data_IF_584260850787
#
_entry.id   IF_584260850787
#
_cell.length_a   1.000
_cell.length_b   1.000
_cell.length_c   1.000
_cell.angle_alpha   90.00
_cell.angle_beta   90.00
_cell.angle_gamma   90.00
#
_symmetry.space_group_name_H-M   'P 1'
#
loop_
_entity.id
_entity.type
_entity.pdbx_description
1 polymer ?
#
# COMPACT_ATOMS: atom_id res chain seq x y z
N UNK A 1 -26.20 -11.24 -10.89
CA UNK A 1 -25.77 -12.15 -9.62
C UNK A 1 -24.23 -12.34 -9.22
N UNK A 2 -24.12 -11.16 -8.43
CA UNK A 2 -22.18 -11.49 -8.31
C UNK A 2 -22.09 -11.87 -6.66
N UNK A 3 -22.06 -13.30 -6.50
CA UNK A 3 -21.35 -13.72 -5.42
C UNK A 3 -20.10 -13.34 -4.72
N UNK A 4 -20.26 -12.87 -4.41
CA UNK A 4 -18.75 -12.05 -3.40
C UNK A 4 -18.78 -12.57 -1.85
N UNK A 5 -18.57 -13.83 -1.89
CA UNK A 5 -18.22 -14.58 -0.30
C UNK A 5 -16.81 -14.61 -0.48
N UNK A 6 -16.11 -13.04 0.08
CA UNK A 6 -14.88 -13.33 0.90
C UNK A 6 -15.33 -12.95 2.16
N UNK A 7 -15.05 -13.47 3.07
CA UNK A 7 -14.67 -13.57 4.20
C UNK A 7 -13.53 -12.61 4.66
N UNK A 8 -14.33 -11.27 5.17
CA UNK A 8 -12.81 -10.22 6.12
C UNK A 8 -12.76 -10.97 7.17
N UNK A 9 -11.69 -12.08 7.64
CA UNK A 9 -11.31 -12.37 8.57
C UNK A 9 -11.17 -11.30 9.71
N UNK A 10 -12.18 -11.62 10.93
CA UNK A 10 -12.06 -11.01 12.22
C UNK A 10 -12.74 -10.31 12.99
N UNK A 11 -13.93 -9.82 11.89
CA UNK A 11 -14.98 -9.21 12.65
C UNK A 11 -16.13 -9.53 12.83
N UNK A 12 -16.78 -10.12 14.19
CA UNK A 12 -17.85 -10.78 14.53
C UNK A 12 -18.38 -9.08 14.37
N UNK A 13 -19.61 -9.72 13.75
CA UNK A 13 -20.98 -8.90 12.96
C UNK A 13 -21.98 -8.06 14.78
N UNK A 14 -21.41 -7.70 15.44
CA UNK A 14 -22.26 -7.81 16.45
C UNK A 14 -22.13 -6.24 17.22
N UNK A 15 -20.57 -5.47 16.51
CA UNK A 15 -20.30 -4.10 17.70
C UNK A 15 -20.67 -2.88 16.66
N UNK A 16 -22.07 -2.41 17.42
CA UNK A 16 -22.36 -1.08 16.99
C UNK A 16 -21.06 0.19 16.10
N UNK A 17 -21.48 0.45 15.20
CA UNK A 17 -20.58 1.79 14.63
C UNK A 17 -20.19 3.31 15.50
N UNK A 18 -20.36 2.79 16.66
CA UNK A 18 -19.41 3.55 17.76
C UNK A 18 -18.28 3.03 18.68
N UNK A 19 -17.67 1.95 18.32
CA UNK A 19 -17.11 0.85 18.84
C UNK A 19 -15.79 1.16 17.99
N UNK A 20 -15.75 1.63 16.86
CA UNK A 20 -14.45 1.87 16.08
C UNK A 20 -12.89 2.62 16.58
N UNK A 21 -13.25 2.92 17.96
CA UNK A 21 -12.83 3.65 18.31
C UNK A 21 -11.57 3.34 19.27
N UNK A 22 -11.83 2.07 19.38
CA UNK A 22 -11.60 0.84 20.86
C UNK A 22 -11.03 -0.05 19.81
N UNK A 23 -10.98 0.13 18.62
CA UNK A 23 -9.90 -1.36 17.85
C UNK A 23 -8.66 -1.24 18.27
N UNK A 24 -7.98 -1.88 19.18
CA UNK A 24 -6.60 -1.76 19.30
C UNK A 24 -5.89 -1.56 17.96
N UNK A 25 -5.62 -0.78 17.63
CA UNK A 25 -4.14 -0.15 16.89
C UNK A 25 -3.05 -1.54 16.86
N UNK A 26 -3.06 -2.18 16.11
CA UNK A 26 -2.17 -3.17 16.10
C UNK A 26 -0.91 -2.80 16.60
N UNK A 27 -0.41 -3.22 17.81
CA UNK A 27 0.63 -3.20 18.47
C UNK A 27 2.00 -2.10 18.13
N UNK A 28 1.88 -1.05 17.40
CA UNK A 28 3.05 -0.37 17.22
C UNK A 28 4.17 -0.90 17.59
N UNK A 29 4.69 -2.07 17.73
CA UNK A 29 6.04 -2.28 17.86
C UNK A 29 5.90 -4.15 18.42
N UNK A 30 4.98 -4.96 17.67
CA UNK A 30 4.80 -6.51 18.03
C UNK A 30 6.21 -6.68 16.69
N UNK A 31 6.81 -7.40 16.96
CA UNK A 31 7.55 -8.18 15.48
C UNK A 31 6.73 -8.81 14.71
N UNK A 32 7.11 -7.98 13.39
CA UNK A 32 6.21 -8.96 12.62
C UNK A 32 6.84 -10.16 12.00
N UNK A 33 6.38 -11.53 12.88
CA UNK A 33 7.01 -12.93 12.38
C UNK A 33 7.20 -12.98 10.70
N UNK A 34 7.87 -12.48 10.19
CA UNK A 34 8.06 -13.42 8.32
C UNK A 34 8.21 -14.58 8.33
N UNK A 35 6.74 -15.21 8.15
CA UNK A 35 6.63 -16.71 8.73
C UNK A 35 7.39 -17.17 7.05
N UNK A 36 7.74 -18.40 6.79
CA UNK A 36 8.47 -19.25 6.12
C UNK A 36 9.68 -18.80 4.98
N UNK A 37 10.56 -17.92 5.53
CA UNK A 37 11.73 -18.21 4.29
C UNK A 37 13.00 -18.89 4.50
N UNK A 38 13.20 -19.87 3.66
CA UNK A 38 14.31 -20.79 3.23
C UNK A 38 15.87 -19.34 3.92
N UNK A 39 16.81 -19.98 3.54
CA UNK A 39 18.50 -19.32 3.88
C UNK A 39 18.23 -17.54 3.09
N UNK A 40 17.42 -17.36 2.81
CA UNK A 40 17.96 -15.98 1.77
C UNK A 40 17.36 -14.85 2.88
N UNK A 41 18.22 -13.88 3.32
CA UNK A 41 17.48 -12.50 4.17
C UNK A 41 16.31 -11.71 3.38
N UNK A 42 15.16 -11.21 4.85
CA UNK A 42 14.11 -11.13 3.90
C UNK A 42 14.11 -9.79 3.45
N UNK A 43 13.23 -9.35 2.52
CA UNK A 43 13.05 -8.23 1.57
C UNK A 43 11.44 -7.59 2.42
N UNK A 44 11.44 -6.23 2.95
CA UNK A 44 10.76 -5.64 2.64
C UNK A 44 9.98 -4.53 1.61
N UNK A 45 9.44 -4.74 1.22
CA UNK A 45 8.68 -3.24 0.40
C UNK A 45 7.62 -3.13 1.02
N UNK A 46 7.86 -1.59 1.00
CA UNK A 46 6.73 -0.74 1.54
C UNK A 46 6.43 0.20 0.80
N UNK A 47 4.72 0.23 0.85
CA UNK A 47 4.18 1.49 -0.29
C UNK A 47 3.56 2.52 0.65
N UNK A 48 3.67 3.55 0.58
CA UNK A 48 2.97 4.99 1.30
C UNK A 48 2.08 5.45 0.36
N UNK A 49 0.84 5.41 1.08
CA UNK A 49 -0.37 5.87 -0.24
C UNK A 49 0.23 7.45 0.39
N UNK A 50 0.10 8.80 -0.74
CA UNK A 50 -0.06 9.49 -1.15
C UNK A 50 0.85 10.47 -0.22
N UNK A 51 2.20 9.64 -0.51
CA UNK A 51 3.44 10.05 0.21
C UNK A 51 4.15 11.04 -0.57
N UNK A 52 3.63 12.53 -1.15
CA UNK A 52 4.28 13.49 -2.06
C UNK A 52 6.00 13.68 -1.52
N UNK A 53 6.70 13.39 -2.50
CA UNK A 53 8.23 13.05 -2.54
C UNK A 53 8.85 14.69 -1.91
N UNK A 54 8.54 15.85 -2.45
CA UNK A 54 8.77 17.20 -1.58
C UNK A 54 8.29 17.16 0.05
N UNK A 55 7.14 17.03 -0.07
CA UNK A 55 6.51 16.83 1.42
C UNK A 55 7.94 16.05 2.46
N UNK A 56 7.94 14.83 1.94
CA UNK A 56 8.66 13.47 3.07
C UNK A 56 10.20 14.11 2.65
N UNK A 57 10.75 14.81 1.69
CA UNK A 57 11.72 15.32 1.78
C UNK A 57 12.33 16.81 2.70
N UNK A 58 10.93 17.17 2.61
CA UNK A 58 10.82 18.48 3.66
C UNK A 58 10.76 18.01 5.21
N UNK A 59 9.77 16.89 5.69
CA UNK A 59 10.00 16.28 6.89
C UNK A 59 11.16 15.47 6.98
N UNK A 60 11.50 15.27 6.61
CA UNK A 60 13.29 14.20 6.76
C UNK A 60 14.08 15.72 7.42
N UNK A 61 13.96 16.68 6.34
CA UNK A 61 14.89 17.99 6.66
C UNK A 61 14.58 18.05 8.17
N UNK A 62 13.42 18.60 8.39
CA UNK A 62 12.92 19.65 9.74
C UNK A 62 13.14 18.19 11.00
N UNK A 63 13.54 16.88 10.83
CA UNK A 63 14.10 15.83 11.89
C UNK A 63 12.97 15.51 12.08
N UNK A 64 11.32 15.43 11.60
CA UNK A 64 9.90 14.91 11.68
C UNK A 64 10.22 13.21 11.05
N UNK A 65 11.10 13.07 10.49
CA UNK A 65 10.83 11.81 9.74
C UNK A 65 12.25 11.01 10.07
N UNK A 66 13.00 10.79 11.39
CA UNK A 66 14.31 10.70 11.25
C UNK A 66 14.66 9.22 11.12
N UNK A 67 13.60 8.17 11.23
CA UNK A 67 14.17 7.07 10.68
C UNK A 67 14.64 6.76 9.03
N UNK A 68 13.14 7.83 8.06
CA UNK A 68 13.70 7.71 7.03
C UNK A 68 15.00 8.66 6.64
N UNK A 69 15.03 9.75 7.56
CA UNK A 69 16.06 10.31 6.78
C UNK A 69 17.64 9.22 7.17
N UNK A 70 17.84 8.50 8.22
CA UNK A 70 18.60 7.54 8.48
C UNK A 70 18.80 6.60 6.99
N UNK A 71 17.88 5.65 6.88
CA UNK A 71 17.11 4.97 5.87
C UNK A 71 17.88 5.76 4.69
N UNK A 72 17.69 6.91 3.80
CA UNK A 72 18.47 7.83 2.85
C UNK A 72 19.65 8.02 2.70
N UNK A 73 20.52 8.37 3.84
CA UNK A 73 21.71 8.59 4.29
C UNK A 73 22.36 7.15 4.24
N UNK A 74 22.32 6.12 4.86
CA UNK A 74 22.60 4.79 4.86
C UNK A 74 22.49 4.12 3.54
N UNK A 75 21.39 4.56 2.79
CA UNK A 75 20.87 3.74 1.47
C UNK A 75 21.03 4.29 0.20
N UNK A 76 19.90 4.50 -0.45
CA UNK A 76 20.08 5.26 -1.61
C UNK A 76 18.28 5.84 -1.96
N UNK A 77 18.18 6.98 -2.64
CA UNK A 77 17.34 7.17 -3.01
C UNK A 77 17.31 8.10 -4.44
N UNK A 78 16.27 7.58 -5.16
CA UNK A 78 15.73 7.65 -6.74
C UNK A 78 14.46 8.32 -6.89
N UNK A 79 14.45 9.37 -8.15
CA UNK A 79 13.09 9.67 -8.38
C UNK A 79 12.60 8.90 -9.22
N UNK A 80 11.28 8.12 -9.21
CA UNK A 80 10.43 7.01 -10.18
C UNK A 80 9.14 7.82 -10.76
N UNK A 81 9.34 7.42 -12.12
CA UNK A 81 8.23 7.82 -12.48
C UNK A 81 7.09 7.19 -12.54
N UNK A 82 5.75 7.71 -12.41
CA UNK A 82 4.82 6.78 -11.97
C UNK A 82 3.24 7.45 -12.78
N UNK A 83 2.32 6.41 -13.58
CA UNK A 83 1.75 6.62 -14.97
C UNK A 83 0.98 7.59 -13.88
N UNK A 84 0.82 8.61 -13.05
CA UNK A 84 -0.33 9.50 -12.39
C UNK A 84 -1.37 10.08 -13.50
N UNK A 85 -1.08 10.03 -14.60
CA UNK A 85 -2.10 10.21 -15.65
C UNK A 85 -3.29 9.07 -15.86
N UNK A 86 -2.94 7.70 -15.24
CA UNK A 86 -4.11 6.71 -15.06
C UNK A 86 -4.45 6.66 -13.69
N UNK A 87 -4.35 7.57 -12.91
CA UNK A 87 -4.81 7.45 -11.32
C UNK A 87 -3.82 6.59 -10.97
N UNK A 88 -3.92 6.86 -9.34
CA UNK A 88 -3.69 6.40 -7.94
C UNK A 88 -3.71 5.32 -8.42
N UNK A 89 -4.59 4.22 -8.76
CA UNK A 89 -5.35 3.06 -8.67
C UNK A 89 -4.62 1.63 -9.48
N UNK A 90 -3.89 2.59 -10.61
CA UNK A 90 -2.55 1.48 -11.55
C UNK A 90 -1.47 1.69 -10.76
N UNK A 91 -1.04 2.16 -9.73
CA UNK A 91 0.31 2.36 -9.20
C UNK A 91 0.29 0.80 -8.28
N UNK A 92 -0.75 0.59 -7.47
CA UNK A 92 -0.84 -0.41 -6.95
C UNK A 92 -0.46 -1.88 -7.89
N UNK A 93 -1.02 -2.35 -8.25
CA UNK A 93 -0.60 -3.45 -9.85
C UNK A 93 0.49 -3.24 -9.96
N UNK A 94 0.90 -2.00 -10.67
CA UNK A 94 2.32 -2.00 -10.94
C UNK A 94 3.61 -2.26 -9.76
N UNK A 95 3.43 -1.76 -8.48
CA UNK A 95 4.02 -1.73 -7.70
C UNK A 95 4.27 -3.17 -7.14
N UNK A 96 2.70 -4.29 -6.74
CA UNK A 96 3.22 -5.37 -6.21
C UNK A 96 3.47 -6.21 -7.71
N UNK A 97 3.52 -6.05 -9.17
CA UNK A 97 3.54 -7.33 -10.17
C UNK A 97 5.45 -6.79 -10.77
N UNK A 98 5.33 -5.67 -10.55
CA UNK A 98 6.84 -5.05 -11.63
C UNK A 98 6.44 -4.84 -12.82
N UNK A 99 5.69 -4.94 -13.42
CA UNK A 99 5.05 -4.50 -14.75
C UNK A 99 4.88 -3.24 -15.19
N UNK A 100 3.80 -2.65 -16.19
CA UNK A 100 3.36 -1.31 -16.48
C UNK A 100 1.99 -1.82 -16.93
N UNK A 101 0.88 -0.65 -17.11
CA UNK A 101 -0.39 -0.95 -16.86
C UNK A 101 -1.12 -1.79 -17.90
N UNK A 102 0.08 -1.80 -19.11
CA UNK A 102 -0.74 -2.45 -20.35
C UNK A 102 -0.46 -3.97 -20.41
N UNK A 103 0.23 -3.86 -19.20
CA UNK A 103 0.90 -5.87 -19.33
C UNK A 103 0.23 -6.32 -18.39
N UNK A 104 -0.18 -5.58 -16.98
CA UNK A 104 -1.06 -6.23 -16.23
C UNK A 104 -2.84 -5.92 -16.13
N UNK A 105 -2.92 -5.34 -17.09
CA UNK A 105 -4.23 -4.33 -17.30
C UNK A 105 -5.30 -3.91 -16.32
N UNK A 106 -4.08 -3.32 -15.19
CA UNK A 106 -4.94 -2.60 -14.60
C UNK A 106 -4.96 -1.06 -14.33
N UNK A 107 -5.62 -0.41 -15.00
CA UNK A 107 -5.76 0.99 -14.81
C UNK A 107 -6.41 2.03 -14.21
N UNK A 108 -7.77 1.40 -13.29
CA UNK A 108 -8.38 2.13 -12.29
C UNK A 108 -9.16 1.02 -11.70
N UNK A 109 -9.62 1.06 -10.67
CA UNK A 109 -10.97 0.91 -9.84
C UNK A 109 -12.11 0.39 -10.48
N UNK A 110 -12.16 1.11 -12.08
CA UNK A 110 -13.66 0.61 -12.63
C UNK A 110 -13.49 0.73 -13.66
N UNK A 111 -13.34 -0.24 -14.35
CA UNK A 111 -13.89 -0.49 -15.80
C UNK A 111 -15.38 -0.34 -16.33
N UNK A 112 -14.78 0.51 -17.14
CA UNK A 112 -16.25 0.52 -17.74
C UNK A 112 -16.43 -0.23 -18.63
N UNK A 113 -18.08 -1.20 -19.06
CA UNK A 113 -17.65 -2.24 -19.90
C UNK A 113 -19.34 -2.00 -20.63
N UNK A 114 -19.31 -1.36 -21.99
CA UNK A 114 -20.42 -1.00 -22.55
C UNK A 114 -21.48 -2.17 -22.90
N UNK A 115 -21.06 -3.02 -23.10
CA UNK A 115 -21.70 -4.69 -23.36
C UNK A 115 -22.49 -4.94 -21.82
N UNK A 116 -21.91 -4.26 -20.35
CA UNK A 116 -22.29 -4.97 -19.49
C UNK A 116 -23.33 -4.08 -18.49
N UNK A 117 -22.84 -2.89 -19.01
CA UNK A 117 -22.98 -1.73 -18.08
C UNK A 117 -24.66 -0.21 -18.98
N UNK A 118 -24.67 -1.53 -20.25
CA UNK A 118 -26.54 -0.55 -20.24
C UNK A 118 -27.53 -0.21 -19.86
#
# INVERSE_FOLDING_TARGET
>A
MYGADRAVLGCPASQGKRDCRRAPLARLGEPVELRGMGKHRPVLAIGIDAAEATQVRRLVADGVLPNLGALGAEGAWFDLFAHADLGSAAGWPTFVTGTPPDVHGLYCDWLWDPERMA
#
